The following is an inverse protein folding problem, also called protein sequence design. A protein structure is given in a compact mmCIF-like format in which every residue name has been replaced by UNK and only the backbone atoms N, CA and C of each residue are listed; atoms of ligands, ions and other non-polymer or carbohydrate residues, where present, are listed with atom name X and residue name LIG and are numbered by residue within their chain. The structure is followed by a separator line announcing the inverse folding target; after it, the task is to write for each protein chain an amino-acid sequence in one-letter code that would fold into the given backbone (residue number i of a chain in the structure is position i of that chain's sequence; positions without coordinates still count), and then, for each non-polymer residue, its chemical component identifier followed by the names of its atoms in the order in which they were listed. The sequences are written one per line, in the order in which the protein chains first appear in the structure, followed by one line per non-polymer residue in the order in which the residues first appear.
data_IF_788130396486
#
_entry.id   IF_788130396486
#
_cell.length_a   1.000
_cell.length_b   1.000
_cell.length_c   1.000
_cell.angle_alpha   90.00
_cell.angle_beta   90.00
_cell.angle_gamma   90.00
#
_symmetry.space_group_name_H-M   'P 1'
#
loop_
_entity.id
_entity.type
_entity.pdbx_description
1 polymer ?
#
# COMPACT_ATOMS: atom_id res chain seq x y z
N UNK A 1 -10.54 6.09 -79.86
CA UNK A 1 -11.50 5.83 -78.74
C UNK A 1 -11.13 5.07 -77.63
N UNK A 2 -11.75 5.71 -76.21
CA UNK A 2 -10.50 5.35 -74.86
C UNK A 2 -11.19 4.19 -74.88
N UNK A 3 -11.13 3.41 -73.63
CA UNK A 3 -11.56 2.05 -72.51
C UNK A 3 -10.26 1.05 -72.45
N UNK A 4 -9.77 0.65 -71.96
CA UNK A 4 -10.41 0.26 -70.34
C UNK A 4 -9.24 0.32 -69.38
N UNK A 5 -9.78 0.83 -68.15
CA UNK A 5 -8.90 0.13 -66.55
C UNK A 5 -9.13 -0.84 -66.67
N UNK A 6 -7.67 -1.38 -65.88
CA UNK A 6 -7.24 -2.74 -65.57
C UNK A 6 -6.87 -2.49 -63.85
N UNK A 7 -7.35 -2.57 -62.76
CA UNK A 7 -7.39 -2.06 -61.51
C UNK A 7 -6.13 -3.45 -60.76
N UNK A 8 -4.76 -2.62 -61.09
CA UNK A 8 -3.87 -4.24 -59.68
C UNK A 8 -4.61 -3.84 -58.20
N UNK A 9 -5.18 -4.76 -57.95
CA UNK A 9 -5.14 -4.75 -56.14
C UNK A 9 -4.02 -5.15 -55.69
N UNK A 10 -3.52 -4.13 -54.86
CA UNK A 10 -2.35 -4.68 -54.39
C UNK A 10 -3.06 -5.02 -52.05
N UNK A 11 -2.88 -6.18 -52.11
CA UNK A 11 -3.67 -7.11 -50.82
C UNK A 11 -2.74 -7.10 -50.14
N UNK A 12 -3.21 -5.76 -49.10
CA UNK A 12 -2.06 -5.85 -48.01
C UNK A 12 -2.66 -6.68 -47.20
N UNK A 13 -1.60 -7.65 -46.38
CA UNK A 13 -1.92 -8.57 -45.74
C UNK A 13 -2.01 -7.92 -44.76
N UNK A 14 -2.30 -7.46 -43.62
CA UNK A 14 -2.23 -7.43 -42.31
C UNK A 14 -1.47 -8.94 -41.45
N UNK A 15 -0.20 -8.59 -40.79
CA UNK A 15 0.05 -9.97 -39.69
C UNK A 15 -0.64 -9.46 -38.83
N UNK A 16 -1.89 -10.10 -38.55
CA UNK A 16 -2.86 -9.81 -36.71
C UNK A 16 -1.79 -10.46 -35.81
N UNK A 17 -0.38 -9.63 -35.31
CA UNK A 17 -0.25 -10.40 -34.10
C UNK A 17 -0.60 -10.75 -33.03
N UNK A 18 -1.38 -11.80 -32.95
CA UNK A 18 -2.26 -12.07 -31.68
C UNK A 18 -0.91 -12.50 -30.44
N UNK A 19 -0.75 -11.39 -30.13
CA UNK A 19 -0.23 -11.18 -28.53
C UNK A 19 -1.89 -11.64 -28.47
N UNK A 20 -1.70 -13.33 -27.98
CA UNK A 20 -2.19 -13.75 -26.45
C UNK A 20 -2.32 -12.56 -25.21
N UNK A 21 -2.73 -11.70 -24.83
CA UNK A 21 -3.19 -11.22 -23.78
C UNK A 21 -4.15 -12.09 -23.23
N UNK A 22 -3.29 -12.97 -22.66
CA UNK A 22 -3.85 -14.09 -21.07
C UNK A 22 -4.60 -12.96 -20.21
N UNK A 23 -5.94 -13.45 -20.36
CA UNK A 23 -7.20 -12.40 -19.63
C UNK A 23 -6.27 -13.07 -18.13
N UNK A 24 -5.62 -11.96 -17.72
CA UNK A 24 -5.78 -11.73 -16.20
C UNK A 24 -6.64 -11.37 -15.47
N UNK A 25 -7.26 -12.20 -14.49
CA UNK A 25 -8.44 -12.12 -14.00
C UNK A 25 -8.14 -11.03 -12.95
N UNK A 26 -8.48 -9.68 -13.26
CA UNK A 26 -8.67 -8.40 -12.51
C UNK A 26 -9.64 -9.08 -11.57
N UNK A 27 -9.05 -8.35 -10.49
CA UNK A 27 -9.91 -7.73 -9.14
C UNK A 27 -10.23 -9.11 -8.46
N UNK A 28 -9.41 -9.19 -7.17
CA UNK A 28 -9.81 -8.53 -5.57
C UNK A 28 -9.71 -7.26 -5.46
N UNK A 29 -10.34 -6.63 -5.52
CA UNK A 29 -9.99 -4.94 -5.11
C UNK A 29 -9.72 -5.01 -3.50
N UNK A 30 -8.65 -4.97 -4.21
CA UNK A 30 -7.21 -4.60 -3.13
C UNK A 30 -7.81 -3.14 -2.87
N UNK A 31 -8.55 -2.59 -1.95
CA UNK A 31 -9.05 -1.43 -1.65
C UNK A 31 -7.89 -0.53 -1.43
N UNK A 32 -7.07 0.19 -2.24
CA UNK A 32 -6.15 0.88 -1.24
C UNK A 32 -6.90 2.28 -0.03
N UNK A 33 -5.88 2.19 0.68
CA UNK A 33 -6.50 3.14 2.04
C UNK A 33 -5.16 4.19 2.11
N UNK A 34 -5.08 5.38 1.89
CA UNK A 34 -4.23 6.55 2.69
C UNK A 34 -4.33 6.54 3.55
N UNK A 35 -3.15 6.30 4.94
CA UNK A 35 -2.97 6.37 6.31
C UNK A 35 -1.40 7.23 6.49
N UNK A 36 -2.27 8.26 7.00
CA UNK A 36 -1.30 9.68 7.77
C UNK A 36 -0.84 8.77 9.06
N UNK A 37 0.59 9.04 9.62
CA UNK A 37 1.26 8.59 10.31
C UNK A 37 2.54 9.51 11.05
N UNK A 38 2.53 9.34 12.36
CA UNK A 38 3.54 10.53 13.06
C UNK A 38 4.23 8.79 14.39
N UNK A 39 5.82 9.26 14.21
CA UNK A 39 6.28 8.48 14.95
C UNK A 39 7.48 9.56 16.25
N UNK A 40 7.00 9.42 17.49
CA UNK A 40 7.96 10.06 18.17
C UNK A 40 8.70 9.18 18.82
N UNK A 41 10.15 9.74 18.91
CA UNK A 41 10.92 8.88 19.81
C UNK A 41 12.11 9.44 20.38
N UNK A 42 11.93 9.05 22.01
CA UNK A 42 12.72 10.11 22.63
C UNK A 42 14.12 10.35 22.31
N UNK A 43 14.83 12.01 22.74
CA UNK A 43 15.45 12.35 21.75
C UNK A 43 16.03 12.31 20.48
N UNK A 44 15.13 11.98 19.44
CA UNK A 44 14.86 12.16 18.15
C UNK A 44 13.81 13.35 17.86
N UNK A 45 14.26 13.41 16.39
CA UNK A 45 12.96 14.49 15.95
C UNK A 45 11.64 13.45 15.33
N UNK A 46 10.64 14.02 15.59
CA UNK A 46 9.62 13.36 14.91
C UNK A 46 9.56 13.06 13.47
N UNK A 47 9.18 12.13 12.92
CA UNK A 47 8.98 11.07 11.81
C UNK A 47 7.47 11.27 11.49
N UNK A 48 7.11 11.84 10.17
CA UNK A 48 5.38 12.26 9.83
C UNK A 48 6.09 11.44 8.29
N UNK A 49 4.66 11.43 8.02
CA UNK A 49 4.31 10.95 6.82
C UNK A 49 2.99 10.16 6.33
N UNK A 50 3.10 9.98 4.76
CA UNK A 50 1.80 9.30 4.65
C UNK A 50 1.69 8.17 3.09
N UNK A 51 1.05 7.16 3.48
CA UNK A 51 1.53 6.13 2.91
C UNK A 51 0.58 5.27 2.03
N UNK A 52 0.39 4.66 1.20
CA UNK A 52 -0.97 3.81 0.43
C UNK A 52 -0.42 2.51 0.59
N UNK A 53 -1.75 2.29 1.69
CA UNK A 53 -1.63 0.37 2.21
C UNK A 53 -3.11 -0.19 1.66
N UNK A 54 -2.66 -1.10 1.46
CA UNK A 54 -3.80 -2.58 1.14
C UNK A 54 -4.65 -2.67 2.20
N UNK A 55 -5.43 -3.32 2.14
CA UNK A 55 -6.50 -4.00 3.45
C UNK A 55 -5.95 -5.56 3.07
N UNK A 56 -5.93 -6.09 4.02
CA UNK A 56 -5.18 -7.02 4.48
C UNK A 56 -3.70 -7.85 4.32
N UNK A 57 -3.10 -6.45 4.22
CA UNK A 57 -1.25 -6.74 3.79
C UNK A 57 -0.71 -5.72 4.75
N UNK A 58 0.70 -5.89 5.04
CA UNK A 58 1.28 -5.47 6.15
C UNK A 58 1.45 -4.13 5.26
N UNK A 59 1.19 -3.26 5.57
CA UNK A 59 2.24 -1.90 5.15
C UNK A 59 3.32 -1.63 5.89
N UNK A 60 4.55 -1.08 5.38
CA UNK A 60 5.70 -0.18 5.83
C UNK A 60 5.64 0.92 5.75
N UNK A 61 5.27 2.38 7.07
CA UNK A 61 5.05 3.19 7.39
C UNK A 61 6.29 4.16 7.08
N UNK A 62 7.15 3.17 8.63
CA UNK A 62 9.09 4.01 8.48
C UNK A 62 9.81 2.89 8.23
N UNK A 63 10.80 3.10 7.53
CA UNK A 63 11.90 2.23 7.63
C UNK A 63 13.36 2.86 7.39
N UNK A 64 13.70 3.48 8.73
CA UNK A 64 14.64 4.40 8.85
C UNK A 64 15.83 3.95 8.92
N UNK A 65 16.78 3.27 8.42
CA UNK A 65 17.94 2.97 9.01
C UNK A 65 19.08 3.85 10.05
N UNK A 66 18.37 5.35 9.87
CA UNK A 66 19.13 6.35 11.22
C UNK A 66 18.87 5.30 12.03
N UNK A 67 17.20 5.50 12.39
CA UNK A 67 16.84 5.19 13.54
C UNK A 67 17.05 3.92 14.22
N UNK A 68 16.50 3.20 13.22
CA UNK A 68 16.69 1.35 13.32
C UNK A 68 15.63 1.09 14.03
N UNK A 69 14.35 1.90 13.58
CA UNK A 69 12.55 1.72 13.94
C UNK A 69 12.03 1.17 12.64
N UNK A 70 11.27 0.20 12.84
CA UNK A 70 10.56 0.08 11.93
C UNK A 70 9.21 0.04 12.01
N UNK A 71 8.28 0.83 11.43
CA UNK A 71 6.62 0.83 12.00
C UNK A 71 6.09 0.29 10.68
N UNK A 72 5.25 -0.80 10.71
CA UNK A 72 4.39 -1.35 10.16
C UNK A 72 2.78 -1.35 10.47
N UNK A 73 2.10 -1.50 9.36
CA UNK A 73 0.40 -1.47 9.77
C UNK A 73 0.17 -2.38 9.33
N UNK A 74 -1.09 -3.66 9.47
CA UNK A 74 -2.30 -4.07 9.15
C UNK A 74 -3.26 -3.51 9.33
N UNK A 75 -4.05 -3.29 8.16
CA UNK A 75 -5.77 -2.81 8.31
C UNK A 75 -6.34 -3.95 7.99
N UNK A 76 -7.41 -4.23 8.32
CA UNK A 76 -8.26 -5.35 8.27
C UNK A 76 -9.81 -4.91 8.23
N UNK A 77 -10.30 -3.59 8.48
CA UNK A 77 -11.34 -2.77 8.33
C UNK A 77 -11.28 -2.04 8.11
N UNK A 78 -11.49 -1.18 7.30
CA UNK A 78 -11.91 0.58 7.20
C UNK A 78 -13.45 1.62 7.69
N UNK A 79 -14.15 0.04 8.11
CA UNK A 79 -15.79 0.48 8.88
C UNK A 79 -15.55 0.74 9.93
N UNK A 80 -14.77 -0.69 10.90
CA UNK A 80 -14.25 -0.72 11.78
C UNK A 80 -13.06 -0.36 12.82
N UNK A 81 -12.54 0.53 11.84
CA UNK A 81 -10.74 0.77 11.92
C UNK A 81 -10.11 -0.28 12.81
N UNK A 82 -10.36 -1.17 12.36
CA UNK A 82 -9.61 -2.92 12.89
C UNK A 82 -7.80 -3.06 12.35
N UNK A 83 -7.16 -3.64 12.97
CA UNK A 83 -6.04 -4.30 12.44
C UNK A 83 -5.38 -3.81 13.61
N UNK A 84 -3.76 -3.94 13.30
CA UNK A 84 -2.69 -3.54 13.99
C UNK A 84 -1.45 -3.02 13.73
N UNK A 85 -0.91 -2.43 14.41
CA UNK A 85 -0.08 -1.14 14.76
C UNK A 85 1.44 -2.32 14.74
N UNK A 86 2.61 -2.20 14.27
CA UNK A 86 3.69 -2.81 15.02
C UNK A 86 5.13 -2.19 14.75
N UNK A 87 5.48 -2.19 16.04
CA UNK A 87 7.01 -1.99 16.13
C UNK A 87 8.34 -2.67 16.12
N UNK A 88 8.94 -2.64 15.25
CA UNK A 88 10.36 -3.75 15.15
C UNK A 88 11.55 -2.74 15.63
N UNK A 89 12.69 -2.91 16.09
CA UNK A 89 13.99 -2.48 15.99
C UNK A 89 15.46 -3.34 16.00
N UNK A 90 16.28 -2.88 15.12
CA UNK A 90 17.00 -3.57 14.31
C UNK A 90 17.95 -3.96 15.29
N UNK A 91 18.61 -3.24 16.22
CA UNK A 91 19.42 -3.36 17.63
C UNK A 91 19.82 -2.00 18.01
N UNK A 92 20.16 -1.66 19.10
CA UNK A 92 19.27 -2.57 20.35
C UNK A 92 17.80 -2.55 20.33
N UNK A 93 17.81 -3.49 21.24
CA UNK A 93 15.82 -3.69 21.42
C UNK A 93 15.37 -2.23 21.72
N UNK A 94 14.39 -1.51 21.00
CA UNK A 94 13.92 -0.62 21.94
C UNK A 94 13.45 -0.79 22.92
N UNK A 95 13.05 -0.11 23.75
CA UNK A 95 12.92 0.02 25.46
C UNK A 95 11.45 1.01 24.92
N UNK A 96 10.39 -0.14 25.29
CA UNK A 96 8.89 0.49 25.16
C UNK A 96 8.29 0.94 26.78
N UNK A 97 7.43 1.73 27.07
CA UNK A 97 6.94 2.22 27.82
C UNK A 97 6.02 1.32 28.51
N UNK A 98 5.43 0.30 27.80
CA UNK A 98 4.08 -0.96 28.10
C UNK A 98 4.80 -2.40 28.27
N UNK A 99 6.14 -2.46 27.29
CA UNK A 99 6.84 -3.78 26.99
C UNK A 99 6.66 -3.93 25.67
N UNK A 100 4.93 -3.43 24.94
CA UNK A 100 4.43 -3.69 23.71
C UNK A 100 5.35 -3.72 22.51
N UNK A 101 5.23 -4.05 21.43
CA UNK A 101 5.55 -3.99 20.56
C UNK A 101 4.28 -3.59 19.10
N UNK A 102 3.37 -3.97 20.02
CA UNK A 102 2.38 -3.89 18.92
C UNK A 102 0.75 -3.65 19.89
N UNK A 103 0.23 -2.68 18.92
CA UNK A 103 -1.28 -1.72 19.33
C UNK A 103 -2.40 -2.47 18.59
N UNK A 104 -3.30 -2.82 18.80
CA UNK A 104 -4.20 -3.06 18.24
C UNK A 104 -5.42 -1.56 17.64
N UNK A 105 -5.14 -1.53 16.38
CA UNK A 105 -6.46 -0.66 15.71
C UNK A 105 -8.02 -0.94 16.49
N UNK A 106 -8.37 -1.14 17.59
CA UNK A 106 -9.65 -0.98 18.26
C UNK A 106 -10.70 -0.04 17.92
N UNK A 107 -12.31 -0.26 17.86
CA UNK A 107 -13.21 0.45 18.31
C UNK A 107 -12.68 2.25 18.40
N UNK A 108 -13.38 2.94 17.49
CA UNK A 108 -13.93 4.11 17.66
C UNK A 108 -14.98 3.67 18.04
N UNK A 109 -15.36 4.34 19.61
CA UNK A 109 -16.70 4.51 19.69
C UNK A 109 -16.76 5.93 19.46
N UNK A 110 -16.99 6.52 18.09
CA UNK A 110 -17.52 7.70 17.57
C UNK A 110 -16.31 8.59 16.58
N UNK A 111 -16.48 8.48 15.27
CA UNK A 111 -16.03 9.42 14.01
C UNK A 111 -14.44 9.35 13.95
N UNK A 112 -13.43 9.23 14.86
CA UNK A 112 -12.19 9.77 14.71
C UNK A 112 -11.81 8.80 14.30
N UNK A 113 -10.59 8.67 13.28
CA UNK A 113 -10.21 7.64 12.32
C UNK A 113 -8.83 7.80 12.66
N UNK A 114 -8.52 8.53 13.99
CA UNK A 114 -6.95 8.80 14.31
C UNK A 114 -6.65 7.86 15.52
N UNK A 115 -5.33 7.52 15.43
CA UNK A 115 -5.19 6.51 16.88
C UNK A 115 -3.99 7.13 17.07
N UNK A 116 -3.62 6.79 18.29
CA UNK A 116 -2.65 7.62 18.81
C UNK A 116 -2.01 5.79 20.33
N UNK A 117 -0.81 5.78 19.90
CA UNK A 117 -0.31 4.65 20.70
C UNK A 117 0.53 5.20 21.76
N UNK A 118 1.32 4.81 22.90
CA UNK A 118 2.23 5.29 23.78
C UNK A 118 2.53 3.68 24.20
N UNK A 119 3.58 3.35 23.08
CA UNK A 119 4.73 1.76 22.74
C UNK A 119 5.51 2.21 24.17
#
# INVERSE_FOLDING_TARGET
MATRISSALVMLAAAIFASADGSRAADITQSDIQVAYGLLLDGKDAIYGQQVCHIHARCQLVDDRKTQVEVSVTIDSILGLSGEVSVQCSRPDCSFLNEARSARLEGAVGGDRSRQFEL
#
